data_IF_423188586239
#
_entry.id   IF_423188586239
#
_cell.length_a   1.000
_cell.length_b   1.000
_cell.length_c   1.000
_cell.angle_alpha   90.00
_cell.angle_beta   90.00
_cell.angle_gamma   90.00
#
_symmetry.space_group_name_H-M   'P 1'
#
loop_
_entity.id
_entity.type
_entity.pdbx_description
1 polymer ?
#
# COMPACT_ATOMS: atom_id res chain seq x y z
N UNK A 1 -11.78 -8.45 -9.81
CA UNK A 1 -11.91 -9.82 -9.60
C UNK A 1 -12.05 -11.24 -10.94
N UNK A 2 -11.88 -10.83 -12.32
CA UNK A 2 -10.95 -11.03 -13.40
C UNK A 2 -10.30 -12.62 -13.27
N UNK A 3 -8.88 -11.83 -13.01
CA UNK A 3 -7.55 -12.42 -12.67
C UNK A 3 -7.60 -13.02 -11.58
N UNK A 4 -8.27 -12.92 -10.40
CA UNK A 4 -8.51 -14.38 -8.94
C UNK A 4 -9.06 -15.37 -9.61
N UNK A 5 -10.40 -15.18 -10.56
CA UNK A 5 -10.88 -16.49 -10.65
C UNK A 5 -10.12 -17.17 -12.13
N UNK A 6 -9.39 -16.64 -12.79
CA UNK A 6 -8.51 -17.00 -14.07
C UNK A 6 -7.01 -15.77 -14.16
N UNK A 7 -6.06 -16.80 -13.40
CA UNK A 7 -4.68 -15.83 -13.35
C UNK A 7 -4.40 -15.98 -14.56
N UNK A 8 -3.52 -15.54 -15.17
CA UNK A 8 -2.45 -15.36 -16.88
C UNK A 8 -1.70 -16.17 -16.59
N UNK A 9 -1.76 -17.54 -16.91
CA UNK A 9 -0.64 -18.63 -16.60
C UNK A 9 0.25 -18.26 -17.25
N UNK A 10 0.44 -17.66 -18.81
CA UNK A 10 1.24 -16.99 -19.61
C UNK A 10 2.53 -16.03 -19.02
N UNK A 11 1.93 -15.04 -18.23
CA UNK A 11 2.33 -13.88 -17.69
C UNK A 11 2.45 -13.68 -15.71
N UNK A 12 2.28 -15.25 -15.87
CA UNK A 12 2.13 -15.05 -14.04
C UNK A 12 3.08 -14.65 -13.04
N UNK A 13 4.08 -15.05 -13.61
CA UNK A 13 5.35 -14.05 -12.52
C UNK A 13 5.23 -12.83 -12.36
N UNK A 14 4.68 -11.91 -13.21
CA UNK A 14 4.30 -10.28 -13.65
C UNK A 14 2.97 -10.35 -12.28
N UNK A 15 2.08 -11.13 -12.36
CA UNK A 15 0.92 -10.83 -11.65
C UNK A 15 1.44 -11.46 -10.51
N UNK A 16 2.25 -12.53 -10.05
CA UNK A 16 2.45 -12.76 -8.51
C UNK A 16 3.24 -11.99 -8.30
N UNK A 17 4.31 -10.92 -8.73
CA UNK A 17 4.48 -9.69 -8.62
C UNK A 17 4.12 -8.39 -8.37
N UNK A 18 3.01 -8.07 -9.13
CA UNK A 18 2.01 -6.94 -8.89
C UNK A 18 1.09 -7.27 -7.94
N UNK A 19 1.03 -8.67 -7.33
CA UNK A 19 -0.18 -9.12 -5.84
C UNK A 19 0.74 -9.05 -4.68
N UNK A 20 2.51 -9.45 -4.86
CA UNK A 20 3.11 -8.80 -3.74
C UNK A 20 3.21 -7.83 -3.64
N UNK A 21 3.65 -7.13 -4.38
CA UNK A 21 3.64 -5.33 -4.54
C UNK A 21 2.47 -4.50 -3.82
N UNK A 22 1.13 -5.19 -3.70
CA UNK A 22 -0.06 -4.73 -3.26
C UNK A 22 0.08 -5.16 -1.70
N UNK A 23 0.64 -6.71 -1.28
CA UNK A 23 0.40 -6.91 0.10
C UNK A 23 1.49 -6.18 0.69
N UNK A 24 2.77 -6.24 0.10
CA UNK A 24 4.13 -5.97 0.97
C UNK A 24 3.35 -3.86 1.13
N UNK A 25 2.75 -3.67 0.02
CA UNK A 25 2.38 -1.85 0.57
C UNK A 25 1.65 -1.79 1.11
N UNK A 26 0.50 -2.91 2.02
CA UNK A 26 -0.48 -3.04 2.99
C UNK A 26 0.66 -2.74 4.11
N UNK A 27 1.27 -3.78 3.82
CA UNK A 27 2.26 -4.19 5.58
C UNK A 27 3.18 -2.95 5.87
N UNK A 28 3.54 -2.70 4.46
CA UNK A 28 4.25 -1.13 4.48
C UNK A 28 3.93 0.14 5.59
N UNK A 29 2.56 0.07 5.10
CA UNK A 29 1.31 1.17 4.97
C UNK A 29 1.28 1.46 7.01
N UNK A 30 1.30 0.05 7.29
CA UNK A 30 0.79 -0.08 8.41
C UNK A 30 1.71 0.04 9.40
N UNK A 31 2.70 -1.05 9.01
CA UNK A 31 4.12 -0.42 9.80
C UNK A 31 4.57 0.94 9.70
N UNK A 32 4.51 2.08 8.80
CA UNK A 32 4.43 3.03 8.70
C UNK A 32 3.85 3.86 9.20
N UNK A 33 2.71 3.45 9.90
CA UNK A 33 1.77 4.27 10.76
C UNK A 33 2.00 4.05 12.42
N UNK A 34 2.25 2.72 12.96
CA UNK A 34 3.16 2.06 13.81
C UNK A 34 4.18 2.57 14.34
N UNK A 35 5.50 3.16 13.45
CA UNK A 35 6.58 3.41 13.78
C UNK A 35 6.62 5.34 13.88
N UNK A 36 5.35 5.64 12.97
CA UNK A 36 5.75 6.94 12.54
C UNK A 36 4.12 8.36 13.30
N UNK A 37 3.05 7.60 13.24
CA UNK A 37 2.07 8.26 13.24
C UNK A 37 1.76 8.12 14.53
N UNK A 38 1.27 6.69 15.19
CA UNK A 38 0.75 6.42 16.21
C UNK A 38 1.46 6.69 17.43
N UNK A 39 2.71 6.78 17.78
CA UNK A 39 3.67 7.11 18.91
C UNK A 39 3.88 8.82 18.57
N UNK A 40 3.02 9.60 18.19
CA UNK A 40 2.29 11.36 18.10
C UNK A 40 0.60 11.20 18.26
N UNK A 41 0.25 10.52 17.60
CA UNK A 41 -1.58 10.53 17.68
C UNK A 41 -1.89 10.13 19.19
N UNK A 42 -1.37 8.91 19.41
CA UNK A 42 -1.45 8.20 21.43
C UNK A 42 -1.68 9.35 22.56
N UNK A 43 -0.68 10.07 22.00
CA UNK A 43 -0.27 10.95 23.31
C UNK A 43 -1.89 11.93 23.61
N UNK A 44 -2.82 11.60 22.46
CA UNK A 44 -3.82 12.80 21.97
C UNK A 44 -4.87 12.21 22.06
N UNK A 45 -5.01 11.24 21.65
CA UNK A 45 -6.23 10.50 20.80
C UNK A 45 -6.23 8.75 21.42
N UNK A 46 -7.03 8.00 21.19
CA UNK A 46 -6.75 6.38 21.90
C UNK A 46 -6.99 5.81 20.49
N UNK A 47 -5.64 5.22 20.24
CA UNK A 47 -5.46 4.38 18.67
C UNK A 47 -5.39 2.69 19.19
N UNK A 48 -6.35 2.60 20.54
CA UNK A 48 -5.99 1.17 20.62
C UNK A 48 -6.53 0.10 20.16
N UNK A 49 -7.85 0.38 19.23
CA UNK A 49 -8.62 -0.37 18.37
C UNK A 49 -7.70 -0.82 17.38
N UNK A 50 -7.23 0.62 16.79
CA UNK A 50 -6.40 0.32 15.60
C UNK A 50 -5.13 -0.68 15.84
N UNK A 51 -4.55 -0.37 16.47
CA UNK A 51 -3.41 -1.33 17.17
C UNK A 51 -3.86 -3.04 17.47
N UNK A 52 -5.30 -3.00 17.71
CA UNK A 52 -5.84 -4.61 17.68
C UNK A 52 -5.99 -5.00 16.43
N UNK A 53 -6.57 -4.22 15.35
CA UNK A 53 -6.82 -4.25 14.23
C UNK A 53 -5.87 -4.74 13.30
N UNK A 54 -4.57 -3.84 13.27
CA UNK A 54 -3.23 -4.05 12.60
C UNK A 54 -2.66 -5.48 13.28
N UNK A 55 -2.90 -5.78 14.22
CA UNK A 55 -2.51 -7.37 14.28
C UNK A 55 -3.26 -8.22 13.61
N UNK A 56 -4.57 -8.11 13.15
CA UNK A 56 -5.27 -9.18 12.31
C UNK A 56 -5.12 -8.58 11.15
N UNK A 57 -4.17 -7.58 10.73
CA UNK A 57 -4.46 -7.03 9.32
C UNK A 57 -3.34 -7.76 8.78
N UNK A 58 -1.84 -7.53 9.94
CA UNK A 58 -0.74 -7.87 9.62
C UNK A 58 -0.69 -9.27 9.38
N UNK A 59 -1.28 -10.39 10.52
CA UNK A 59 -0.95 -11.73 10.30
C UNK A 59 -2.29 -12.18 9.00
N UNK A 60 -3.00 -11.43 8.28
CA UNK A 60 -3.47 -11.70 6.94
C UNK A 60 -2.84 -11.23 5.40
N UNK A 61 -2.03 -10.02 5.96
CA UNK A 61 -1.15 -9.69 5.15
C UNK A 61 0.44 -10.92 5.17
N UNK A 62 0.67 -11.13 6.12
CA UNK A 62 1.67 -12.24 5.92
C UNK A 62 1.37 -13.90 5.55
N UNK A 63 0.15 -14.08 5.46
CA UNK A 63 -0.23 -15.35 5.24
C UNK A 63 -0.16 -15.05 3.76
N UNK A 64 -0.54 -13.88 3.07
CA UNK A 64 -0.24 -13.98 1.56
C UNK A 64 0.90 -13.56 1.20
N UNK A 65 1.83 -13.04 1.57
CA UNK A 65 2.92 -12.42 1.53
C UNK A 65 3.99 -14.10 1.26
N UNK A 66 3.91 -14.72 2.72
CA UNK A 66 4.56 -16.21 2.26
C UNK A 66 4.17 -16.97 1.01
N UNK A 67 2.39 -16.96 0.94
CA UNK A 67 1.78 -17.37 -0.15
C UNK A 67 2.72 -17.27 -1.33
N UNK A 68 2.76 -15.95 -1.77
CA UNK A 68 2.76 -15.26 -2.97
C UNK A 68 4.81 -15.83 -3.41
N UNK A 69 5.45 -15.46 -2.26
CA UNK A 69 7.03 -15.54 -2.09
C UNK A 69 6.99 -17.41 -2.66
N UNK A 70 6.47 -18.52 -1.57
CA UNK A 70 6.19 -19.42 -2.39
C UNK A 70 6.26 -19.92 -3.51
N UNK A 71 4.68 -19.09 -3.94
CA UNK A 71 4.33 -19.21 -5.84
C UNK A 71 5.18 -18.58 -6.39
N UNK A 72 6.32 -17.30 -6.11
CA UNK A 72 7.16 -16.92 -7.01
C UNK A 72 8.67 -17.96 -7.28
N UNK A 73 8.93 -19.27 -6.12
CA UNK A 73 9.80 -19.70 -6.37
C UNK A 73 9.69 -20.48 -6.92
N UNK A 74 8.25 -21.28 -6.69
CA UNK A 74 7.91 -22.09 -7.66
C UNK A 74 6.43 -21.83 -8.86
N UNK A 75 6.46 -21.79 -9.75
CA UNK A 75 5.09 -21.29 -9.98
C UNK A 75 3.74 -22.16 -10.42
N UNK A 76 4.14 -23.99 -9.87
CA UNK A 76 3.41 -25.00 -9.78
C UNK A 76 2.74 -25.08 -8.47
N UNK A 77 3.26 -24.37 -7.68
CA UNK A 77 2.80 -24.22 -5.91
C UNK A 77 1.54 -23.05 -5.89
N UNK A 78 1.25 -22.30 -7.21
CA UNK A 78 0.00 -21.37 -7.00
C UNK A 78 -1.04 -21.73 -7.72
N UNK A 79 -2.09 -21.49 -6.70
CA UNK A 79 -3.41 -22.17 -6.20
C UNK A 79 -3.77 -20.73 -6.17
N UNK A 80 -5.12 -20.50 -7.41
CA UNK A 80 -5.55 -19.26 -7.42
C UNK A 80 -6.76 -19.16 -6.27
N UNK A 81 -7.63 -20.31 -5.94
CA UNK A 81 -7.93 -20.29 -5.29
C UNK A 81 -7.53 -20.19 -3.31
N UNK A 82 -6.63 -20.79 -3.29
CA UNK A 82 -5.74 -20.37 -2.44
C UNK A 82 -5.57 -18.50 -1.68
N UNK A 83 -5.57 -17.92 -3.04
CA UNK A 83 -4.55 -16.48 -2.87
C UNK A 83 -6.44 -15.85 -2.69
N UNK A 84 -7.21 -16.14 -3.27
CA UNK A 84 -8.53 -15.86 -3.41
C UNK A 84 -9.34 -16.21 -2.05
N UNK A 85 -9.18 -17.14 -1.32
CA UNK A 85 -9.44 -17.41 0.61
C UNK A 85 -9.01 -16.71 1.17
N UNK A 86 -7.72 -16.28 1.14
CA UNK A 86 -7.06 -15.54 1.61
C UNK A 86 -7.35 -13.99 1.57
N UNK A 87 -7.51 -13.31 0.69
CA UNK A 87 -8.10 -11.94 0.05
C UNK A 87 -9.52 -12.59 0.71
N UNK A 88 -10.35 -12.94 0.78
CA UNK A 88 -11.42 -12.61 0.70
C UNK A 88 -11.59 -12.45 2.58
N UNK A 89 -10.89 -13.64 2.95
CA UNK A 89 -10.60 -13.30 4.26
C UNK A 89 -10.03 -12.24 5.03
N UNK A 90 -9.24 -11.76 4.48
CA UNK A 90 -8.66 -10.41 4.67
C UNK A 90 -10.11 -9.31 4.41
N UNK A 91 -10.70 -10.22 3.56
CA UNK A 91 -11.34 -8.78 3.29
C UNK A 91 -12.17 -7.41 4.31
N UNK A 92 -12.84 -8.40 5.10
CA UNK A 92 -13.79 -7.74 5.82
C UNK A 92 -13.03 -6.77 6.80
N UNK A 93 -12.05 -7.88 7.62
CA UNK A 93 -11.39 -6.91 8.43
C UNK A 93 -10.62 -5.63 7.87
N UNK A 94 -10.11 -5.53 6.72
CA UNK A 94 -9.16 -4.66 6.55
C UNK A 94 -10.13 -3.54 5.89
N UNK A 95 -11.41 -3.75 5.76
CA UNK A 95 -12.18 -2.81 5.22
C UNK A 95 -12.80 -2.46 5.85
N UNK A 96 -13.21 -3.15 7.57
CA UNK A 96 -13.30 -2.61 8.49
C UNK A 96 -12.68 -1.33 9.52
N UNK A 97 -11.83 -1.74 9.50
CA UNK A 97 -10.24 -0.97 9.95
C UNK A 97 -10.02 -0.09 9.27
N UNK A 98 -9.65 0.30 8.05
CA UNK A 98 -9.74 1.59 6.80
C UNK A 98 -10.47 2.41 7.28
N UNK A 99 -12.11 2.03 7.23
CA UNK A 99 -13.54 2.68 7.53
C UNK A 99 -13.73 3.33 8.59
N UNK A 100 -12.86 2.55 9.73
CA UNK A 100 -12.95 3.30 11.05
C UNK A 100 -11.77 4.42 11.43
N UNK A 101 -10.86 4.05 11.02
CA UNK A 101 -9.50 4.42 11.06
C UNK A 101 -9.75 6.02 10.39
N UNK A 102 -10.21 6.33 9.40
CA UNK A 102 -10.84 7.47 9.03
C UNK A 102 -11.36 8.43 9.51
N UNK A 103 -12.81 8.18 10.12
CA UNK A 103 -13.58 8.23 11.05
C UNK A 103 -12.86 8.83 12.52
N UNK A 104 -11.90 8.33 12.72
CA UNK A 104 -10.53 8.32 13.94
C UNK A 104 -9.64 9.65 13.72
N UNK A 105 -9.46 9.70 12.49
CA UNK A 105 -8.63 10.63 11.97
C UNK A 105 -8.96 11.83 11.54
N UNK A 106 -10.14 11.76 11.06
CA UNK A 106 -10.66 13.09 10.51
C UNK A 106 -10.02 14.10 11.14
N UNK A 107 -10.73 15.46 10.26
CA UNK A 107 -9.87 16.61 10.56
C UNK A 107 -10.62 17.10 11.94
N UNK A 108 -11.68 17.03 12.47
CA UNK A 108 -12.45 17.29 13.44
C UNK A 108 -11.59 16.87 14.46
N UNK A 109 -11.32 15.59 15.02
CA UNK A 109 -10.66 15.23 15.61
C UNK A 109 -8.90 15.07 16.10
N UNK A 110 -8.38 15.86 14.27
CA UNK A 110 -7.28 15.98 14.90
C UNK A 110 -6.41 17.43 15.15
N UNK A 111 -8.05 18.06 15.59
CA UNK A 111 -7.58 19.45 16.11
C UNK A 111 -7.19 19.78 17.45
N UNK A 112 -6.97 17.96 18.01
CA UNK A 112 -6.05 18.18 19.04
C UNK A 112 -4.95 18.23 18.94
N UNK A 113 -4.28 18.52 17.64
CA UNK A 113 -3.11 18.33 17.30
C UNK A 113 -2.42 20.18 17.01
N UNK A 114 -1.63 20.43 17.22
CA UNK A 114 -0.66 21.82 16.90
C UNK A 114 -0.54 21.58 15.41
N UNK A 115 -0.55 22.66 14.44
CA UNK A 115 -0.20 23.00 13.04
C UNK A 115 1.09 22.26 13.07
N UNK A 116 2.69 22.73 14.36
CA UNK A 116 3.60 22.17 14.50
C UNK A 116 3.38 20.35 14.45
N UNK A 117 2.96 19.94 15.43
CA UNK A 117 2.82 18.46 15.66
C UNK A 117 2.30 18.04 14.11
N UNK A 118 1.34 18.25 12.90
CA UNK A 118 0.89 17.81 11.99
C UNK A 118 1.90 18.36 10.82
N UNK A 119 2.68 18.75 10.79
CA UNK A 119 3.64 19.09 10.24
C UNK A 119 5.19 18.63 10.03
N UNK A 120 4.97 17.93 11.86
CA UNK A 120 6.14 16.96 12.64
C UNK A 120 6.20 15.69 11.87
N UNK A 121 4.50 15.22 11.74
CA UNK A 121 4.50 13.82 11.25
C UNK A 121 4.76 13.67 10.08
N UNK A 122 4.03 14.65 9.48
CA UNK A 122 4.12 15.01 7.95
C UNK A 122 5.79 14.43 7.34
N UNK A 123 6.81 15.30 7.99
CA UNK A 123 8.31 15.52 7.51
C UNK A 123 8.58 13.99 8.33
N UNK A 124 8.02 13.45 9.19
CA UNK A 124 8.43 11.95 10.13
C UNK A 124 7.94 10.89 8.82
N UNK A 125 7.53 11.34 8.34
CA UNK A 125 6.71 9.89 7.34
C UNK A 125 7.14 10.31 6.04
N UNK A 126 7.36 11.62 5.45
CA UNK A 126 8.18 11.50 4.47
C UNK A 126 9.73 11.31 4.35
N UNK A 127 10.33 11.16 5.38
CA UNK A 127 11.36 10.77 6.02
C UNK A 127 11.56 8.90 6.05
N UNK A 128 10.66 8.35 7.08
CA UNK A 128 10.61 7.29 6.80
C UNK A 128 10.50 6.43 5.78
N UNK A 129 9.55 7.12 4.81
CA UNK A 129 9.29 6.46 3.36
C UNK A 129 10.18 6.44 2.48
N UNK A 130 11.22 7.56 2.69
CA UNK A 130 12.48 7.57 1.63
C UNK A 130 13.29 6.53 2.14
N UNK A 131 13.49 6.10 3.38
CA UNK A 131 14.35 5.27 3.95
C UNK A 131 13.82 3.89 3.68
N UNK A 132 12.83 3.49 3.86
CA UNK A 132 12.61 2.04 4.08
C UNK A 132 11.55 2.09 3.28
N UNK A 133 11.15 2.55 2.13
CA UNK A 133 10.02 2.40 0.96
C UNK A 133 10.93 1.89 -0.12
N UNK A 134 10.80 0.72 -1.07
CA UNK A 134 11.34 0.67 -2.61
C UNK A 134 10.83 1.47 -3.13
N UNK A 135 11.26 2.53 -3.98
CA UNK A 135 10.87 3.20 -5.19
C UNK A 135 10.60 2.71 -6.51
N UNK A 136 11.06 1.48 -6.68
CA UNK A 136 11.00 0.56 -8.20
C UNK A 136 9.16 -0.29 -8.17
N UNK A 137 8.91 0.01 -6.77
CA UNK A 137 7.79 -0.55 -6.84
C UNK A 137 6.53 0.30 -5.98
N UNK A 138 6.85 0.71 -4.92
CA UNK A 138 6.34 1.98 -4.22
C UNK A 138 5.45 3.03 -4.97
N UNK A 139 6.43 3.74 -5.84
CA UNK A 139 6.03 4.82 -6.34
C UNK A 139 5.59 4.54 -8.22
N UNK A 140 5.51 3.46 -8.73
CA UNK A 140 5.09 2.90 -9.46
C UNK A 140 3.80 2.56 -8.85
N UNK A 141 3.52 1.58 -8.03
CA UNK A 141 2.44 1.72 -7.77
C UNK A 141 1.27 2.72 -7.40
N UNK A 142 1.84 3.43 -6.00
CA UNK A 142 1.06 4.75 -5.55
C UNK A 142 0.18 5.43 -6.88
N UNK A 143 1.60 5.65 -7.93
CA UNK A 143 0.55 6.42 -8.99
C UNK A 143 0.18 5.72 -9.96
N UNK A 144 0.16 4.01 -10.57
CA UNK A 144 -0.69 3.35 -10.93
C UNK A 144 -2.33 3.22 -10.27
N UNK A 145 -2.40 3.58 -9.35
CA UNK A 145 -3.93 3.58 -8.52
C UNK A 145 -4.34 4.89 -7.67
N UNK A 146 -3.25 5.96 -8.66
CA UNK A 146 -4.24 7.28 -8.44
C UNK A 146 -4.64 7.81 -9.35
N UNK A 147 -6.36 8.23 -9.59
CA UNK A 147 -7.35 8.50 -11.02
C UNK A 147 -6.32 9.59 -11.86
N UNK A 148 -6.42 9.76 -12.77
CA UNK A 148 -5.61 10.93 -13.54
C UNK A 148 -6.51 12.34 -12.95
N UNK A 149 -7.18 12.24 -12.45
CA UNK A 149 -7.69 13.73 -11.91
C UNK A 149 -6.43 14.26 -10.85
N UNK A 150 -6.35 13.03 -10.24
CA UNK A 150 -5.70 13.44 -8.83
C UNK A 150 -3.45 13.53 -9.26
N UNK A 151 -3.54 13.15 -9.56
CA UNK A 151 -2.43 12.80 -10.21
C UNK A 151 -1.76 14.06 -9.82
N UNK A 152 -2.00 15.42 -9.91
CA UNK A 152 -1.41 16.69 -10.48
C UNK A 152 -1.58 17.03 -8.55
N UNK A 153 -2.25 16.45 -7.59
CA UNK A 153 -2.67 17.27 -6.13
C UNK A 153 -2.14 15.40 -5.16
N UNK A 154 -1.86 14.91 -5.60
CA UNK A 154 -1.05 13.02 -4.93
C UNK A 154 -0.17 13.26 -5.23
N UNK A 155 1.06 12.89 -4.80
CA UNK A 155 1.10 13.09 -3.14
C UNK A 155 1.28 14.63 -2.88
N UNK A 156 0.67 15.06 -1.49
CA UNK A 156 1.24 16.52 -1.27
C UNK A 156 2.32 16.92 -0.41
N UNK A 157 2.82 17.49 -0.97
CA UNK A 157 3.20 18.54 -2.01
C UNK A 157 3.53 17.69 -3.02
N UNK A 158 2.26 18.30 -4.39
CA UNK A 158 2.72 17.45 -5.60
C UNK A 158 4.35 17.11 -5.90
N UNK A 159 4.43 15.83 -6.29
CA UNK A 159 5.58 15.37 -6.75
C UNK A 159 6.54 16.70 -7.96
N UNK A 160 7.63 16.77 -8.46
CA UNK A 160 8.32 17.41 -9.13
C UNK A 160 7.91 16.81 -10.49
N UNK A 161 7.44 17.80 -11.58
CA UNK A 161 7.22 17.50 -12.71
C UNK A 161 7.75 16.11 -13.68
N UNK A 162 9.42 16.68 -13.10
CA UNK A 162 9.67 15.91 -14.27
C UNK A 162 10.27 14.49 -13.33
N UNK A 163 10.31 14.18 -11.89
CA UNK A 163 10.28 13.03 -11.26
C UNK A 163 8.79 11.98 -11.81
N UNK A 164 7.76 12.79 -11.71
CA UNK A 164 6.28 12.32 -12.53
C UNK A 164 5.98 11.69 -13.75
N UNK A 165 6.55 12.62 -14.50
CA UNK A 165 6.24 12.19 -16.01
C UNK A 165 7.50 11.57 -16.82
N UNK A 166 8.59 11.68 -16.06
CA UNK A 166 10.21 10.70 -16.70
C UNK A 166 10.05 9.79 -15.69
N UNK A 167 10.82 10.03 -14.54
CA UNK A 167 11.42 9.49 -13.75
C UNK A 167 10.83 8.00 -13.08
N UNK A 168 9.37 8.43 -12.88
CA UNK A 168 8.38 6.81 -12.24
C UNK A 168 8.00 6.31 -13.59
N UNK A 169 7.77 6.91 -14.69
CA UNK A 169 7.22 5.76 -15.73
C UNK A 169 8.43 5.32 -16.51
N UNK A 170 9.97 5.76 -16.48
CA UNK A 170 10.53 5.58 -17.38
C UNK A 170 11.77 4.86 -17.04
N UNK A 171 12.25 5.04 -15.77
CA UNK A 171 12.94 4.59 -14.72
C UNK A 171 12.77 3.71 -13.77
N UNK A 172 11.44 4.06 -12.54
CA UNK A 172 10.73 3.40 -11.82
C UNK A 172 10.32 1.93 -11.89
N UNK A 173 9.29 2.26 -12.79
CA UNK A 173 8.17 1.23 -13.17
C UNK A 173 9.06 0.49 -14.41
N UNK A 174 9.58 0.73 -14.92
CA UNK A 174 10.85 -0.27 -15.86
C UNK A 174 11.00 -1.27 -15.34
N UNK A 175 11.84 -1.33 -13.89
CA UNK A 175 12.43 -2.68 -13.44
C UNK A 175 11.31 -3.66 -13.60
N UNK A 176 10.35 -3.16 -13.38
CA UNK A 176 8.73 -4.01 -13.15
C UNK A 176 7.46 -3.89 -14.12
N UNK A 177 7.82 -3.59 -15.48
CA UNK A 177 7.38 -3.12 -16.55
C UNK A 177 5.95 -4.27 -16.73
N UNK A 178 6.15 -5.37 -16.10
CA UNK A 178 5.50 -6.48 -16.25
C UNK A 178 4.35 -6.40 -15.07
N UNK A 179 4.31 -5.89 -14.27
CA UNK A 179 3.52 -5.97 -13.22
C UNK A 179 3.04 -5.05 -13.02
N UNK A 180 3.08 -3.61 -14.12
CA UNK A 180 1.87 -2.55 -13.81
C UNK A 180 0.81 -3.12 -14.97
N UNK A 181 0.87 -3.86 -15.67
CA UNK A 181 -0.54 -4.38 -16.55
C UNK A 181 -1.64 -4.62 -16.04
N UNK A 182 -1.48 -4.78 -14.40
CA UNK A 182 -2.70 -5.13 -13.77
C UNK A 182 -3.35 -4.05 -12.92
N UNK A 183 -2.43 -3.11 -13.42
CA UNK A 183 -2.73 -1.83 -12.61
C UNK A 183 -4.05 -1.11 -13.05
N UNK A 184 -5.10 -0.05 -12.23
CA UNK A 184 -6.11 0.21 -12.73
C UNK A 184 -5.94 1.39 -13.94
N UNK A 185 -4.88 2.10 -13.68
CA UNK A 185 -4.59 3.08 -14.65
C UNK A 185 -2.79 3.66 -14.78
N UNK A 186 -2.56 4.18 -15.82
CA UNK A 186 -1.36 4.35 -16.31
C UNK A 186 -0.50 5.28 -15.31
N UNK A 187 0.62 4.65 -15.84
CA UNK A 187 1.79 5.79 -14.40
C UNK A 187 1.55 7.16 -15.15
N UNK A 188 1.40 7.66 -15.44
CA UNK A 188 0.94 9.00 -15.96
C UNK A 188 0.09 10.17 -16.25
#
# INVERSE_FOLDING_TARGET
MMHLENPPKDDLANFIGYCETWAAGIDHHHETEEQVVFPLLRAKLDVSREIEQHKVVHGGVDQILAFLQRAKADHAAFDPAELREMMERLKGPLYEHLDEELEHVKAENLRVLTEKEIQKVNKDLDAYSKNHADPFTVLPFMMSHTPPEFKGAFPAPPLPWILRKVFIPYVFARRHSGYWKYSPYAMS
#
